data_IF_008082587326
#
_entry.id   IF_008082587326
#
_cell.length_a   1.000
_cell.length_b   1.000
_cell.length_c   1.000
_cell.angle_alpha   90.00
_cell.angle_beta   90.00
_cell.angle_gamma   90.00
#
_symmetry.space_group_name_H-M   'P 1'
#
loop_
_entity.id
_entity.type
_entity.pdbx_description
1 polymer ?
#
# COMPACT_ATOMS: atom_id res chain seq x y z
N UNK A 1 -19.98 -3.42 32.88
CA UNK A 1 -19.03 -3.58 32.27
C UNK A 1 -19.29 -4.01 31.26
N UNK A 2 -18.75 -3.91 30.05
CA UNK A 2 -17.57 -2.49 29.51
C UNK A 2 -17.77 -2.41 28.49
N UNK A 3 -18.17 -1.24 27.83
CA UNK A 3 -18.50 -0.85 26.17
C UNK A 3 -17.59 -1.13 25.26
N UNK A 4 -16.87 -2.61 25.51
CA UNK A 4 -15.99 -2.94 24.41
C UNK A 4 -16.39 -3.74 23.40
N UNK A 5 -15.68 -3.44 22.31
CA UNK A 5 -15.88 -4.21 20.92
C UNK A 5 -14.58 -5.23 20.80
N UNK A 6 -15.16 -6.36 20.71
CA UNK A 6 -14.28 -7.31 20.16
C UNK A 6 -13.70 -7.62 18.64
N UNK A 7 -12.96 -7.08 18.34
CA UNK A 7 -12.15 -6.46 16.87
C UNK A 7 -11.74 -8.48 16.28
N UNK A 8 -12.09 -9.15 15.44
CA UNK A 8 -10.78 -10.43 14.88
C UNK A 8 -10.62 -9.29 13.56
N UNK A 9 -9.60 -8.87 13.03
CA UNK A 9 -8.70 -8.18 11.94
C UNK A 9 -8.08 -8.90 11.12
N UNK A 10 -7.98 -9.23 10.11
CA UNK A 10 -7.13 -9.72 8.84
C UNK A 10 -7.50 -8.73 7.88
N UNK A 11 -5.96 -8.00 7.96
CA UNK A 11 -5.76 -7.21 6.66
C UNK A 11 -4.66 -7.69 6.32
N UNK A 12 -5.19 -7.25 4.73
CA UNK A 12 -4.31 -8.21 3.95
C UNK A 12 -3.90 -6.97 3.04
N UNK A 13 -2.48 -6.53 2.54
CA UNK A 13 -1.82 -6.05 1.68
C UNK A 13 -0.95 -7.02 0.61
N UNK A 14 -1.55 -6.61 -0.71
CA UNK A 14 -0.75 -7.22 -1.95
C UNK A 14 -0.11 -5.94 -2.64
N UNK A 15 1.09 -6.48 -3.58
CA UNK A 15 2.23 -5.30 -4.33
C UNK A 15 2.69 -6.46 -5.31
N UNK A 16 2.77 -5.99 -6.56
CA UNK A 16 2.94 -6.57 -7.90
C UNK A 16 4.63 -6.70 -7.32
N UNK A 17 5.38 -7.62 -7.31
CA UNK A 17 7.19 -7.76 -7.13
C UNK A 17 7.45 -8.10 -8.45
N UNK A 18 8.70 -7.59 -8.81
CA UNK A 18 9.63 -7.80 -10.56
C UNK A 18 10.61 -8.60 -9.61
N UNK A 19 10.62 -8.62 -8.34
CA UNK A 19 12.37 -9.49 -8.09
C UNK A 19 11.57 -10.64 -7.89
N UNK A 20 10.39 -11.03 -7.54
CA UNK A 20 9.49 -12.31 -7.51
C UNK A 20 9.30 -13.01 -9.30
N UNK A 21 9.93 -12.08 -10.39
CA UNK A 21 8.78 -12.65 -11.20
C UNK A 21 9.66 -13.50 -12.09
N UNK A 22 8.73 -14.76 -13.15
CA UNK A 22 9.06 -15.47 -13.84
C UNK A 22 9.02 -15.13 -15.73
N UNK A 23 9.70 -15.25 -16.42
CA UNK A 23 10.13 -14.82 -17.52
C UNK A 23 9.56 -16.41 -18.12
N UNK A 24 8.32 -16.77 -18.70
CA UNK A 24 7.64 -17.98 -19.70
C UNK A 24 7.56 -17.16 -21.52
N UNK A 25 8.40 -17.97 -21.93
CA UNK A 25 8.69 -17.17 -23.45
C UNK A 25 9.12 -16.10 -23.74
N UNK A 26 9.84 -15.15 -23.11
CA UNK A 26 9.37 -14.18 -23.18
C UNK A 26 9.16 -12.90 -22.69
N UNK A 27 7.72 -13.34 -22.08
CA UNK A 27 6.69 -12.79 -21.47
C UNK A 27 7.00 -12.67 -20.02
N UNK A 28 7.29 -11.38 -19.37
CA UNK A 28 7.78 -11.36 -17.97
C UNK A 28 5.95 -11.30 -16.74
N UNK A 29 6.35 -12.54 -16.48
CA UNK A 29 5.12 -12.15 -15.54
C UNK A 29 5.23 -11.93 -13.92
N UNK A 30 4.73 -10.90 -13.09
CA UNK A 30 5.37 -10.50 -12.24
C UNK A 30 4.91 -11.65 -10.72
N UNK A 31 5.72 -11.61 -9.86
CA UNK A 31 5.34 -12.49 -8.86
C UNK A 31 4.60 -11.11 -7.99
N UNK A 32 3.20 -12.05 -6.89
CA UNK A 32 2.71 -11.22 -5.88
C UNK A 32 3.37 -11.91 -5.03
N UNK A 33 3.71 -10.57 -4.25
CA UNK A 33 4.04 -10.45 -2.93
C UNK A 33 2.91 -9.98 -1.85
N UNK A 34 2.04 -10.51 -1.25
CA UNK A 34 1.29 -10.29 -0.07
C UNK A 34 1.60 -10.64 0.83
N UNK A 35 1.29 -9.68 1.72
CA UNK A 35 0.94 -9.56 3.62
C UNK A 35 -0.06 -9.56 4.60
N UNK A 36 0.27 -10.52 5.57
CA UNK A 36 -1.11 -11.09 5.74
C UNK A 36 -0.80 -10.79 7.10
N UNK A 37 -1.86 -10.40 8.35
CA UNK A 37 -1.73 -10.65 9.60
C UNK A 37 -3.18 -10.70 9.84
N UNK A 38 -3.33 -11.36 11.08
CA UNK A 38 -4.51 -12.00 11.80
C UNK A 38 -4.01 -11.43 13.71
N UNK A 39 -5.09 -10.53 14.29
CA UNK A 39 -5.11 -10.14 15.24
C UNK A 39 -6.02 -9.98 15.86
N UNK A 40 -6.57 -10.21 17.33
CA UNK A 40 -7.68 -10.08 18.04
C UNK A 40 -7.23 -9.35 18.60
N UNK A 41 -8.36 -7.92 18.49
CA UNK A 41 -7.97 -7.29 19.84
C UNK A 41 -9.70 -6.49 20.37
N UNK A 42 -9.13 -6.20 21.63
CA UNK A 42 -10.67 -5.15 22.59
C UNK A 42 -10.39 -3.99 22.57
N UNK A 43 -11.25 -3.44 21.61
CA UNK A 43 -11.39 -1.44 21.78
C UNK A 43 -12.30 -1.00 22.37
N UNK A 44 -12.95 0.20 23.26
CA UNK A 44 -13.74 0.48 23.58
C UNK A 44 -14.14 1.70 22.21
N UNK A 45 -15.32 2.20 22.00
CA UNK A 45 -15.85 3.19 21.35
C UNK A 45 -14.94 4.39 20.62
N UNK A 46 -14.56 4.67 19.74
CA UNK A 46 -13.56 5.62 19.11
C UNK A 46 -12.34 5.29 19.48
N UNK A 47 -11.40 4.07 20.08
CA UNK A 47 -10.49 3.88 20.38
C UNK A 47 -9.51 3.45 19.25
N UNK A 48 -9.16 3.63 19.32
CA UNK A 48 -7.90 3.83 17.58
C UNK A 48 -6.70 2.21 18.55
N UNK A 49 -6.23 1.53 17.75
CA UNK A 49 -4.75 0.40 17.67
C UNK A 49 -3.93 0.12 16.93
N UNK A 50 -2.93 0.55 16.91
CA UNK A 50 -2.07 -0.24 15.80
C UNK A 50 -1.38 -1.38 16.03
N UNK A 51 -2.17 -2.41 14.71
CA UNK A 51 -2.09 -4.02 14.81
C UNK A 51 -0.55 -4.30 15.12
N UNK A 52 -0.12 -3.63 13.94
CA UNK A 52 1.35 -4.20 13.66
C UNK A 52 2.33 -3.11 13.23
N UNK A 53 3.12 -3.45 13.00
CA UNK A 53 4.62 -2.61 12.81
C UNK A 53 5.25 -3.12 11.66
N UNK A 54 5.71 -3.24 10.38
CA UNK A 54 6.41 -4.32 10.05
C UNK A 54 7.64 -3.08 9.37
N UNK A 55 8.98 -3.22 9.80
CA UNK A 55 10.19 -3.16 9.02
C UNK A 55 11.16 -3.72 8.52
N UNK A 56 11.27 -4.21 7.25
CA UNK A 56 12.06 -4.53 6.25
C UNK A 56 13.10 -4.10 6.06
N UNK A 57 14.56 -4.59 6.10
CA UNK A 57 15.78 -4.02 5.54
C UNK A 57 16.27 -5.03 4.52
N UNK A 58 16.83 -4.94 3.54
CA UNK A 58 17.28 -5.68 2.55
C UNK A 58 18.64 -5.21 1.81
N UNK A 59 19.82 -5.44 2.28
CA UNK A 59 21.02 -5.34 2.12
C UNK A 59 21.25 -5.70 1.38
N UNK A 60 21.95 -5.50 -0.09
CA UNK A 60 23.19 -6.35 -0.79
C UNK A 60 24.22 -6.03 -1.24
N UNK A 61 25.00 -6.73 -0.85
CA UNK A 61 26.65 -6.28 -1.22
C UNK A 61 27.05 -7.20 -2.15
N UNK A 62 27.79 -6.28 -3.50
CA UNK A 62 27.91 -6.96 -4.76
C UNK A 62 29.81 -6.79 -4.75
N UNK A 63 30.20 -7.66 -4.57
CA UNK A 63 31.94 -7.33 -4.99
C UNK A 63 32.42 -8.56 -6.31
N UNK A 64 32.78 -7.04 -6.86
CA UNK A 64 33.64 -8.18 -8.29
C UNK A 64 34.69 -7.46 -8.12
N UNK A 65 36.16 -8.52 -9.15
CA UNK A 65 37.51 -7.88 -8.81
C UNK A 65 37.99 -8.77 -9.58
N UNK A 66 39.18 -8.45 -10.09
CA UNK A 66 39.96 -8.99 -11.02
C UNK A 66 40.88 -10.17 -10.30
N UNK A 67 41.23 -11.22 -10.83
CA UNK A 67 42.17 -11.99 -9.87
C UNK A 67 43.07 -11.25 -10.02
N UNK A 68 43.83 -11.75 -8.88
CA UNK A 68 45.23 -11.13 -8.90
C UNK A 68 45.51 -9.33 -8.42
N UNK A 69 44.84 -8.77 -9.33
CA UNK A 69 44.67 -7.26 -9.30
C UNK A 69 43.80 -6.26 -8.24
N UNK A 70 42.68 -6.82 -7.97
CA UNK A 70 41.89 -6.72 -6.90
C UNK A 70 42.58 -6.60 -5.38
N UNK A 71 43.44 -7.09 -5.31
CA UNK A 71 44.06 -7.51 -3.71
C UNK A 71 45.20 -6.48 -3.38
N UNK A 72 45.89 -5.95 -4.70
CA UNK A 72 46.83 -4.84 -4.44
C UNK A 72 46.82 -3.86 -3.48
N UNK A 73 47.13 -3.47 -2.50
CA UNK A 73 46.67 -2.31 -1.91
C UNK A 73 47.34 -1.21 -2.49
N UNK A 74 46.58 -0.18 -2.46
CA UNK A 74 46.65 1.40 -3.03
C UNK A 74 46.27 1.14 -4.45
N UNK A 75 46.17 0.42 -5.15
CA UNK A 75 45.02 -0.13 -6.67
C UNK A 75 44.15 -0.95 -6.51
N UNK A 76 43.66 -1.91 -5.60
CA UNK A 76 42.39 -2.30 -5.55
C UNK A 76 41.36 -1.80 -6.16
N UNK A 77 40.87 -0.42 -5.72
CA UNK A 77 39.74 0.26 -5.93
C UNK A 77 39.70 0.29 -7.30
N UNK A 78 40.81 -0.03 -8.14
CA UNK A 78 40.90 0.58 -9.78
C UNK A 78 40.21 -0.65 -10.44
N UNK A 79 40.53 -1.70 -10.19
CA UNK A 79 40.55 -3.12 -10.19
C UNK A 79 39.32 -4.04 -9.83
N UNK A 80 38.35 -3.32 -9.36
CA UNK A 80 37.06 -4.13 -8.56
C UNK A 80 36.19 -3.05 -8.52
N UNK A 81 34.78 -3.43 -8.39
CA UNK A 81 33.76 -2.58 -8.25
C UNK A 81 33.13 -3.63 -7.25
N UNK A 82 32.58 -2.26 -6.21
CA UNK A 82 31.54 -2.63 -5.31
C UNK A 82 30.44 -2.02 -5.38
N UNK A 83 29.55 -2.71 -5.48
CA UNK A 83 28.07 -2.01 -5.23
C UNK A 83 27.30 -2.88 -4.26
N UNK A 84 27.08 -1.73 -3.65
CA UNK A 84 26.35 -1.75 -2.18
C UNK A 84 24.28 -1.15 -2.32
N UNK A 85 23.65 -2.11 -2.19
CA UNK A 85 22.16 -1.59 -2.21
C UNK A 85 21.20 -1.88 -0.96
N UNK A 86 21.04 -0.92 -0.33
CA UNK A 86 20.13 -0.96 0.57
C UNK A 86 18.87 -0.74 0.37
N UNK A 87 17.64 -1.39 0.60
CA UNK A 87 16.48 -1.18 0.69
C UNK A 87 15.84 -0.96 1.82
N UNK A 88 14.75 -0.47 2.27
CA UNK A 88 14.41 0.14 3.18
C UNK A 88 12.74 -0.31 2.71
N UNK A 89 11.68 -0.80 3.96
CA UNK A 89 10.29 -0.45 3.78
C UNK A 89 9.66 -0.63 5.15
N UNK A 90 8.93 0.12 5.26
CA UNK A 90 7.99 0.46 6.44
C UNK A 90 6.27 -0.04 6.16
N UNK A 91 5.81 -0.87 6.85
CA UNK A 91 4.19 -1.00 7.08
C UNK A 91 3.63 -0.77 8.10
N UNK A 92 2.37 -0.07 8.19
CA UNK A 92 2.19 0.40 9.41
C UNK A 92 0.32 0.16 9.30
N UNK A 93 0.14 -0.86 10.37
CA UNK A 93 -1.83 -0.72 10.35
C UNK A 93 -2.43 -0.43 11.43
N UNK A 94 -3.28 1.14 11.14
CA UNK A 94 -3.94 1.40 12.17
C UNK A 94 -5.80 0.87 12.28
N UNK A 95 -6.21 0.43 12.93
CA UNK A 95 -7.93 0.55 13.18
C UNK A 95 -8.32 0.95 13.79
N UNK A 96 -9.33 1.67 14.01
CA UNK A 96 -10.69 2.17 14.60
C UNK A 96 -11.56 1.20 14.89
N UNK A 97 -12.03 1.43 15.77
CA UNK A 97 -13.28 0.75 16.45
C UNK A 97 -14.18 1.64 16.59
N UNK A 98 -15.83 1.69 16.18
CA UNK A 98 -16.39 2.98 16.40
C UNK A 98 -17.65 2.27 16.29
N UNK A 99 -18.91 2.27 17.30
CA UNK A 99 -20.24 2.30 17.62
C UNK A 99 -21.50 2.62 16.57
N UNK A 100 -21.87 2.18 15.92
CA UNK A 100 -23.34 2.57 15.12
C UNK A 100 -24.61 2.37 15.57
N UNK A 101 -25.29 3.18 15.77
CA UNK A 101 -27.02 2.66 16.23
C UNK A 101 -27.28 2.58 14.57
N UNK A 102 -28.33 1.48 14.69
CA UNK A 102 -29.08 1.02 13.08
C UNK A 102 -30.14 2.12 12.70
N UNK A 103 -30.08 2.77 11.75
CA UNK A 103 -31.26 3.52 11.36
C UNK A 103 -32.49 3.04 10.83
N UNK A 104 -33.88 3.30 11.23
CA UNK A 104 -35.23 2.52 10.21
C UNK A 104 -35.32 3.19 9.05
N UNK A 105 -34.70 4.22 8.40
CA UNK A 105 -34.59 5.04 7.40
C UNK A 105 -32.99 4.79 6.86
N UNK A 106 -33.04 3.99 5.20
CA UNK A 106 -32.07 3.98 4.22
C UNK A 106 -31.36 5.04 3.95
N UNK A 107 -32.61 6.05 3.64
CA UNK A 107 -32.55 7.35 2.75
C UNK A 107 -31.19 8.03 3.61
N UNK A 108 -31.28 7.51 4.47
CA UNK A 108 -30.61 8.81 5.75
C UNK A 108 -29.31 8.45 5.81
N UNK A 109 -28.70 7.08 5.32
CA UNK A 109 -27.26 6.83 5.00
C UNK A 109 -26.49 7.39 3.85
N UNK A 110 -25.51 7.93 4.04
CA UNK A 110 -24.76 8.78 3.22
C UNK A 110 -23.48 7.86 2.47
N UNK A 111 -24.26 7.31 1.22
CA UNK A 111 -23.10 6.41 0.35
C UNK A 111 -22.02 7.09 0.03
N UNK A 112 -21.20 6.17 -0.08
CA UNK A 112 -20.21 6.62 -1.08
C UNK A 112 -20.53 7.53 -2.56
N UNK A 113 -21.38 6.72 -2.91
CA UNK A 113 -21.78 7.52 -4.59
C UNK A 113 -22.30 8.70 -4.00
N UNK A 114 -22.88 9.56 -2.93
CA UNK A 114 -23.67 10.58 -2.79
C UNK A 114 -22.61 11.71 -3.04
N UNK A 115 -21.41 11.51 -2.82
CA UNK A 115 -20.57 12.58 -3.58
C UNK A 115 -19.63 12.44 -4.65
N UNK A 116 -20.22 11.33 -5.60
CA UNK A 116 -19.55 10.68 -6.65
C UNK A 116 -20.24 11.80 -7.98
N UNK A 117 -19.53 12.89 -8.77
CA UNK A 117 -19.83 13.96 -9.41
C UNK A 117 -19.18 13.19 -10.72
N UNK A 118 -20.03 12.65 -12.06
CA UNK A 118 -19.55 12.23 -13.24
C UNK A 118 -19.00 13.57 -14.13
N UNK A 119 -18.41 13.64 -15.03
CA UNK A 119 -17.17 14.81 -15.48
C UNK A 119 -18.66 15.08 -16.29
N UNK A 120 -17.96 16.77 -16.73
CA UNK A 120 -18.93 16.90 -17.61
C UNK A 120 -18.25 17.06 -18.69
N UNK A 121 -18.74 17.19 -20.22
CA UNK A 121 -18.05 16.47 -21.60
C UNK A 121 -17.35 18.09 -21.95
N UNK A 122 -17.56 18.75 -21.44
CA UNK A 122 -16.12 19.89 -21.46
C UNK A 122 -14.91 19.41 -20.63
N UNK A 123 -14.91 18.90 -19.91
CA UNK A 123 -14.22 18.40 -18.09
C UNK A 123 -13.65 17.53 -19.21
N UNK A 124 -14.47 16.48 -19.53
CA UNK A 124 -13.43 14.98 -20.60
C UNK A 124 -13.03 15.65 -21.95
N UNK A 125 -13.53 16.29 -22.92
CA UNK A 125 -12.44 17.05 -24.00
C UNK A 125 -11.59 17.65 -23.38
N UNK A 126 -11.61 18.58 -22.52
CA UNK A 126 -10.24 19.16 -21.70
C UNK A 126 -9.18 18.53 -21.70
N UNK A 127 -9.57 17.73 -20.84
CA UNK A 127 -8.08 16.64 -20.08
C UNK A 127 -7.59 15.65 -21.25
N UNK A 128 -8.84 15.08 -22.37
CA UNK A 128 -7.95 14.42 -23.19
C UNK A 128 -7.16 15.23 -23.83
N UNK A 129 -7.60 16.67 -24.69
CA UNK A 129 -6.68 17.39 -25.27
C UNK A 129 -5.43 18.00 -24.27
N UNK A 130 -5.59 18.24 -23.23
CA UNK A 130 -4.36 18.64 -22.72
C UNK A 130 -3.17 17.71 -22.52
N UNK A 131 -3.40 15.95 -22.57
CA UNK A 131 -2.57 14.88 -21.94
C UNK A 131 -2.57 15.02 -20.84
N UNK A 132 -3.48 15.58 -19.91
CA UNK A 132 -3.11 15.92 -18.24
C UNK A 132 -3.86 14.45 -17.86
N UNK A 133 -3.01 13.71 -17.15
CA UNK A 133 -3.51 12.18 -16.85
C UNK A 133 -4.37 12.56 -15.53
N UNK A 134 -4.53 13.48 -15.21
CA UNK A 134 -5.20 13.57 -13.63
C UNK A 134 -7.09 13.92 -14.34
N UNK A 135 -7.61 12.73 -14.33
CA UNK A 135 -9.07 12.47 -14.48
C UNK A 135 -9.99 13.70 -13.69
N UNK A 136 -10.54 14.56 -14.14
CA UNK A 136 -11.72 15.63 -14.31
C UNK A 136 -12.52 14.84 -13.48
N UNK A 137 -13.71 14.96 -12.02
CA UNK A 137 -14.56 14.32 -11.85
C UNK A 137 -13.73 13.29 -10.71
N UNK A 138 -12.08 12.68 -10.95
CA UNK A 138 -12.21 12.14 -10.04
C UNK A 138 -11.14 13.17 -8.98
N UNK A 139 -12.10 13.56 -8.33
CA UNK A 139 -11.75 14.00 -6.82
C UNK A 139 -11.37 13.25 -5.96
N UNK A 140 -10.41 12.39 -5.72
CA UNK A 140 -10.05 11.23 -5.42
C UNK A 140 -11.08 10.95 -3.99
N UNK A 141 -11.69 9.95 -3.87
CA UNK A 141 -12.97 9.71 -3.17
C UNK A 141 -11.81 8.83 -2.08
N UNK A 142 -11.29 9.86 -1.62
CA UNK A 142 -11.26 9.67 0.01
C UNK A 142 -12.47 9.30 0.61
N UNK A 143 -12.16 7.74 0.74
CA UNK A 143 -13.45 6.97 1.68
C UNK A 143 -13.25 7.87 3.07
N UNK A 144 -13.76 8.75 3.51
CA UNK A 144 -14.24 9.90 4.06
C UNK A 144 -15.84 9.41 4.44
N UNK A 145 -16.27 8.36 4.88
CA UNK A 145 -17.85 8.41 4.91
C UNK A 145 -17.41 8.86 6.60
N UNK A 146 -18.95 9.07 6.90
CA UNK A 146 -18.56 9.42 8.92
C UNK A 146 -19.16 7.84 9.64
N UNK A 147 -19.54 7.11 8.56
CA UNK A 147 -20.08 5.52 9.07
C UNK A 147 -19.62 4.41 7.88
N UNK A 148 -19.44 3.10 8.11
CA UNK A 148 -19.27 1.86 6.79
C UNK A 148 -20.37 1.54 6.21
N UNK A 149 -19.85 0.47 5.30
CA UNK A 149 -20.07 0.02 3.97
C UNK A 149 -21.42 -0.84 4.20
N UNK A 150 -22.22 -0.58 2.91
CA UNK A 150 -23.25 -1.17 2.72
C UNK A 150 -22.38 -2.21 1.46
N UNK A 151 -23.03 -3.98 1.72
CA UNK A 151 -22.62 -4.60 0.51
C UNK A 151 -23.55 -4.33 -0.55
#
# INVERSE_FOLDING_TARGET
>A
DNNRISLTVSPEVSTLSRENSVSIAGVVVPGIETRRTTTTIELADGQSFALAGLVRTHRTQSSEALPFLGEIPGLAPFFGSNSFKNQESELVIIATARLVQPTSDPLSLSTPLDHYRAPSRFERRFCTDMGSTERPGAQATRLFGNYGYSY
#
